data_IF_065233815245
#
_entry.id   IF_065233815245
#
_cell.length_a   1.000
_cell.length_b   1.000
_cell.length_c   1.000
_cell.angle_alpha   90.00
_cell.angle_beta   90.00
_cell.angle_gamma   90.00
#
_symmetry.space_group_name_H-M   'P 1'
#
loop_
_entity.id
_entity.type
_entity.pdbx_description
1 polymer ?
#
# COMPACT_ATOMS: atom_id res chain seq x y z
N UNK A 1 0.67 -35.74 11.82
CA UNK A 1 1.56 -34.80 11.92
C UNK A 1 0.17 -33.86 11.99
N UNK A 2 -0.60 -32.85 13.09
CA UNK A 2 -1.50 -31.76 12.65
C UNK A 2 -0.88 -31.18 11.13
N UNK A 3 -2.06 -30.64 10.58
CA UNK A 3 -1.39 -30.08 9.29
C UNK A 3 -1.23 -28.46 9.64
N UNK A 4 -0.22 -27.79 8.98
CA UNK A 4 0.34 -26.38 9.47
C UNK A 4 -1.20 -25.64 8.98
N UNK A 5 -0.79 -24.73 10.24
CA UNK A 5 -2.40 -23.78 10.23
C UNK A 5 -3.46 -24.38 9.99
N UNK A 6 -3.97 -25.31 11.05
CA UNK A 6 -5.34 -25.90 11.36
C UNK A 6 -5.94 -25.10 12.06
N UNK A 7 -5.36 -24.21 12.79
CA UNK A 7 -5.95 -22.76 13.48
C UNK A 7 -5.83 -21.86 12.61
N UNK A 8 -5.85 -21.18 11.50
CA UNK A 8 -5.98 -20.61 10.56
C UNK A 8 -7.31 -20.78 9.63
N UNK A 9 -8.49 -20.43 9.54
CA UNK A 9 -9.78 -20.31 8.57
C UNK A 9 -9.76 -19.01 7.71
N UNK A 10 -8.88 -19.12 6.84
CA UNK A 10 -9.30 -17.67 5.34
C UNK A 10 -10.29 -18.04 4.63
N UNK A 11 -11.15 -17.08 4.90
CA UNK A 11 -12.82 -16.60 4.81
C UNK A 11 -12.88 -15.28 3.44
N UNK A 12 -13.45 -15.65 2.60
CA UNK A 12 -14.01 -14.51 1.98
C UNK A 12 -13.92 -13.45 2.40
N UNK A 13 -14.43 -13.05 3.81
CA UNK A 13 -14.20 -11.49 4.32
C UNK A 13 -12.94 -11.15 5.30
N UNK A 14 -11.89 -12.25 5.43
CA UNK A 14 -10.62 -11.91 6.15
C UNK A 14 -10.23 -13.77 6.74
N UNK A 15 -9.57 -13.26 7.21
CA UNK A 15 -8.55 -14.76 8.11
C UNK A 15 -8.93 -14.57 9.36
N UNK A 16 -9.71 -15.90 9.86
CA UNK A 16 -10.11 -16.37 11.34
C UNK A 16 -9.22 -17.17 11.94
N UNK A 17 -8.60 -16.32 13.08
CA UNK A 17 -7.67 -17.12 14.13
C UNK A 17 -8.41 -17.36 14.89
N UNK A 18 -9.05 -19.14 14.54
CA UNK A 18 -9.80 -19.62 15.64
C UNK A 18 -9.56 -19.54 17.14
N UNK A 19 -7.98 -19.65 17.74
CA UNK A 19 -7.33 -19.96 18.82
C UNK A 19 -8.01 -18.46 20.13
N UNK A 20 -7.84 -17.32 19.11
CA UNK A 20 -7.50 -16.12 19.42
C UNK A 20 -8.94 -15.34 19.48
N UNK A 21 -10.24 -16.46 18.74
CA UNK A 21 -11.11 -15.72 18.55
C UNK A 21 -10.81 -14.21 17.67
N UNK A 22 -10.60 -13.89 17.23
CA UNK A 22 -10.27 -12.88 16.68
C UNK A 22 -10.16 -13.25 14.43
N UNK A 23 -10.24 -11.83 13.69
CA UNK A 23 -10.11 -11.69 12.43
C UNK A 23 -8.93 -10.57 11.73
N UNK A 24 -8.60 -10.97 11.31
CA UNK A 24 -6.81 -10.81 10.31
C UNK A 24 -7.72 -9.82 9.13
N UNK A 25 -7.75 -8.47 9.12
CA UNK A 25 -8.17 -7.52 7.95
C UNK A 25 -9.57 -8.12 7.28
N UNK A 26 -10.32 -7.87 8.85
CA UNK A 26 -11.64 -8.22 7.91
C UNK A 26 -12.74 -7.03 7.06
N UNK A 27 -13.12 -7.16 5.91
CA UNK A 27 -13.69 -6.57 5.19
C UNK A 27 -15.22 -6.04 5.31
N UNK A 28 -15.39 -6.38 7.05
CA UNK A 28 -16.65 -6.27 7.35
C UNK A 28 -16.45 -6.05 8.56
N UNK A 29 -17.36 -4.99 9.77
CA UNK A 29 -17.38 -4.89 11.18
C UNK A 29 -17.34 -6.14 11.67
N UNK A 30 -16.47 -6.57 12.67
CA UNK A 30 -16.39 -7.88 13.10
C UNK A 30 -15.99 -7.48 14.55
N UNK A 31 -16.61 -8.67 15.69
CA UNK A 31 -16.07 -7.79 17.28
C UNK A 31 -14.85 -7.97 17.42
N UNK A 32 -13.18 -8.36 17.18
CA UNK A 32 -12.58 -8.00 16.96
C UNK A 32 -11.51 -8.44 16.11
N UNK A 33 -10.80 -7.74 15.67
CA UNK A 33 -10.16 -6.97 13.90
C UNK A 33 -8.19 -6.77 14.59
N UNK A 34 -7.75 -7.84 13.72
CA UNK A 34 -5.95 -7.35 13.59
C UNK A 34 -6.23 -6.59 12.38
N UNK A 35 -5.56 -5.31 11.98
CA UNK A 35 -6.06 -4.27 10.86
C UNK A 35 -4.07 -4.12 10.43
N UNK A 36 -3.98 -4.63 9.69
CA UNK A 36 -2.50 -4.81 8.69
C UNK A 36 -1.99 -3.29 8.30
N UNK A 37 -3.15 -2.53 7.64
CA UNK A 37 -2.72 -0.97 7.00
C UNK A 37 -4.14 -0.25 6.94
N UNK A 38 -3.97 1.00 6.54
CA UNK A 38 -5.05 1.84 6.40
C UNK A 38 -6.00 1.91 5.37
N UNK A 39 -5.85 1.01 4.27
CA UNK A 39 -6.34 0.68 3.21
C UNK A 39 -8.02 0.29 3.27
N UNK A 40 -8.71 0.76 2.18
CA UNK A 40 -9.92 0.16 1.79
C UNK A 40 -10.16 -1.42 2.31
N UNK A 41 -9.53 -1.67 1.02
CA UNK A 41 -9.85 -3.01 1.57
C UNK A 41 -9.51 -3.98 2.59
N UNK A 42 -8.54 -3.31 3.49
CA UNK A 42 -8.25 -4.02 4.75
C UNK A 42 -8.79 -3.91 5.79
N UNK A 43 -9.35 -2.67 5.56
CA UNK A 43 -9.42 -1.67 7.19
C UNK A 43 -11.03 -1.29 7.18
N UNK A 44 -11.79 -1.22 7.80
CA UNK A 44 -13.08 -1.08 8.05
C UNK A 44 -13.48 -0.21 9.18
N UNK A 45 -14.49 0.70 9.20
CA UNK A 45 -14.40 1.09 10.42
C UNK A 45 -15.67 0.23 11.00
N UNK A 46 -16.16 0.65 12.43
CA UNK A 46 -16.84 -0.18 13.15
C UNK A 46 -17.14 -1.59 13.79
N UNK A 47 -15.68 -1.78 14.01
CA UNK A 47 -15.42 -2.79 15.00
C UNK A 47 -15.34 -2.74 16.60
N UNK A 48 -16.01 -3.79 17.15
CA UNK A 48 -16.22 -3.58 18.76
C UNK A 48 -14.43 -3.29 19.62
N UNK A 49 -13.80 -3.68 18.89
CA UNK A 49 -12.27 -3.71 19.46
C UNK A 49 -11.77 -3.83 18.32
N UNK A 50 -10.41 -3.27 17.70
CA UNK A 50 -9.47 -3.17 16.55
C UNK A 50 -8.17 -3.00 17.44
N UNK A 51 -7.10 -3.60 16.94
CA UNK A 51 -5.60 -3.90 17.18
C UNK A 51 -5.22 -3.28 15.60
N UNK A 52 -3.79 -2.49 16.08
CA UNK A 52 -3.47 -1.95 14.77
C UNK A 52 -2.20 -0.92 15.07
N UNK A 53 -0.92 -0.48 14.37
CA UNK A 53 -0.54 0.68 14.69
C UNK A 53 -0.88 1.27 14.97
N UNK A 54 -0.13 2.46 15.41
CA UNK A 54 -0.71 3.95 16.67
C UNK A 54 -1.12 4.63 14.95
N UNK A 55 -0.30 4.34 14.03
CA UNK A 55 -0.52 4.88 12.55
C UNK A 55 -1.27 4.51 12.07
N UNK A 56 -1.78 3.61 11.64
CA UNK A 56 -2.66 2.97 11.06
C UNK A 56 -4.21 2.88 11.59
N UNK A 57 -3.99 2.98 13.25
CA UNK A 57 -5.41 3.55 14.03
C UNK A 57 -6.16 5.18 13.64
N UNK A 58 -4.59 5.82 13.76
CA UNK A 58 -5.04 7.62 12.98
C UNK A 58 -5.93 7.78 11.61
N UNK A 59 -5.00 6.74 10.74
CA UNK A 59 -5.85 7.02 9.37
C UNK A 59 -6.87 5.91 9.41
N UNK A 60 -7.33 4.97 10.04
CA UNK A 60 -8.82 4.26 9.93
C UNK A 60 -9.90 5.46 10.67
N UNK A 61 -8.89 6.22 11.29
CA UNK A 61 -9.84 7.54 12.39
C UNK A 61 -10.15 8.45 11.30
N UNK A 62 -9.30 8.96 10.52
CA UNK A 62 -9.25 10.18 9.64
C UNK A 62 -10.10 9.26 8.66
N UNK A 63 -10.34 8.46 7.94
CA UNK A 63 -11.14 7.83 7.05
C UNK A 63 -12.56 7.81 7.51
N UNK A 64 -12.81 7.13 9.07
CA UNK A 64 -14.05 6.30 9.22
C UNK A 64 -14.68 6.98 10.66
N UNK A 65 -14.14 7.89 11.14
CA UNK A 65 -14.64 8.46 12.20
C UNK A 65 -13.81 7.84 13.49
N UNK A 66 -14.16 8.09 14.69
CA UNK A 66 -13.30 7.03 16.03
C UNK A 66 -13.56 5.73 15.89
N UNK A 67 -12.50 5.18 16.52
CA UNK A 67 -12.24 3.67 16.40
C UNK A 67 -12.34 3.14 17.77
N UNK A 68 -12.97 1.58 18.24
CA UNK A 68 -12.58 1.18 19.43
C UNK A 68 -11.28 0.81 19.33
N UNK A 69 -10.07 1.40 19.21
CA UNK A 69 -8.31 1.21 18.96
C UNK A 69 -7.90 1.04 20.33
N UNK A 70 -7.00 -0.19 19.67
CA UNK A 70 -6.01 -0.49 20.80
C UNK A 70 -4.53 -0.39 20.07
N UNK A 71 -3.95 0.80 20.21
CA UNK A 71 -2.77 0.77 19.52
C UNK A 71 -1.10 -0.61 19.90
N UNK A 72 -0.64 -1.19 18.95
CA UNK A 72 -0.06 -1.76 19.22
C UNK A 72 1.32 -1.61 18.71
N UNK A 73 2.91 -1.32 19.19
CA UNK A 73 4.03 -0.44 18.45
C UNK A 73 4.68 -1.82 18.06
N UNK A 74 5.18 -1.97 16.76
CA UNK A 74 6.56 -2.53 16.09
C UNK A 74 7.11 -3.36 17.00
N UNK A 75 7.32 -5.01 17.12
CA UNK A 75 7.72 -5.28 17.99
C UNK A 75 7.30 -5.37 19.03
N UNK A 76 6.32 -5.29 19.70
CA UNK A 76 5.20 -5.49 20.67
C UNK A 76 4.31 -7.04 20.50
N UNK A 77 4.46 -7.77 21.47
CA UNK A 77 4.19 -9.14 21.29
C UNK A 77 2.73 -8.85 22.76
N UNK A 78 1.67 -9.28 21.89
CA UNK A 78 0.08 -9.48 22.96
C UNK A 78 -0.03 -10.80 22.82
N UNK A 79 -0.59 -11.06 24.11
CA UNK A 79 -1.20 -13.26 23.93
C UNK A 79 -3.21 -12.20 23.76
N UNK A 80 -3.57 -13.25 23.07
CA UNK A 80 -4.90 -13.36 22.55
C UNK A 80 -5.50 -14.86 22.56
N UNK A 81 -5.99 -15.12 23.46
CA UNK A 81 -5.99 -16.26 23.81
C UNK A 81 -4.73 -17.13 24.22
N UNK A 82 -4.16 -18.49 22.90
CA UNK A 82 -3.69 -18.95 23.36
C UNK A 82 -2.83 -19.41 22.13
N UNK A 83 -2.74 -17.76 21.38
CA UNK A 83 -1.71 -17.03 20.44
C UNK A 83 -0.85 -15.67 20.90
N UNK A 84 0.22 -15.56 20.00
CA UNK A 84 0.78 -14.52 20.41
C UNK A 84 0.84 -13.90 19.36
N UNK A 85 0.49 -12.22 19.02
CA UNK A 85 0.21 -11.40 18.09
C UNK A 85 1.44 -10.32 18.20
N UNK A 86 2.25 -10.64 16.94
CA UNK A 86 3.31 -9.08 16.92
C UNK A 86 3.00 -8.48 15.16
N UNK A 87 3.31 -7.01 16.02
CA UNK A 87 2.88 -6.07 14.41
C UNK A 87 4.57 -6.12 14.34
N UNK A 88 5.06 -5.92 12.88
CA UNK A 88 6.31 -6.23 12.19
C UNK A 88 5.98 -5.68 10.92
N UNK A 89 7.09 -4.17 10.90
CA UNK A 89 6.75 -2.98 9.63
C UNK A 89 7.04 -3.91 8.14
N UNK A 90 5.69 -3.70 7.61
CA UNK A 90 5.88 -4.20 6.18
C UNK A 90 6.19 -3.18 4.91
N UNK A 91 6.78 -2.16 4.89
CA UNK A 91 6.98 -1.15 4.08
C UNK A 91 6.19 -0.60 3.42
N UNK A 92 4.80 -0.95 3.24
CA UNK A 92 4.03 -0.53 2.42
C UNK A 92 3.50 0.98 2.23
N UNK A 93 2.75 1.18 3.34
CA UNK A 93 2.16 2.68 3.45
C UNK A 93 2.20 2.89 5.14
N UNK A 94 2.33 4.42 6.03
CA UNK A 94 2.45 4.35 6.96
C UNK A 94 1.53 4.03 8.26
N UNK A 95 2.31 2.84 9.16
CA UNK A 95 2.09 2.34 10.13
C UNK A 95 1.81 1.18 9.57
N UNK A 96 1.82 0.61 8.25
CA UNK A 96 1.89 -0.81 7.83
C UNK A 96 2.37 -1.94 8.37
N UNK A 97 1.78 -3.17 8.75
CA UNK A 97 2.80 -4.21 9.00
C UNK A 97 2.16 -5.31 8.93
N UNK A 98 3.02 -6.07 9.10
CA UNK A 98 2.79 -7.92 9.13
C UNK A 98 2.33 -7.69 10.82
N UNK A 99 1.44 -8.97 10.43
CA UNK A 99 0.96 -9.76 11.61
C UNK A 99 1.71 -10.97 11.66
N UNK A 100 2.70 -11.18 12.99
CA UNK A 100 3.09 -12.39 13.20
C UNK A 100 2.31 -13.18 14.40
N UNK A 101 1.39 -14.51 13.93
CA UNK A 101 0.93 -14.86 14.78
C UNK A 101 1.79 -16.14 14.99
N UNK A 102 1.92 -16.80 16.62
CA UNK A 102 3.07 -17.79 17.00
C UNK A 102 1.68 -18.95 18.31
N UNK A 103 1.71 -19.81 17.64
CA UNK A 103 0.59 -20.54 18.68
C UNK A 103 1.31 -22.10 18.25
N UNK A 104 1.64 -22.98 19.42
CA UNK A 104 1.98 -24.53 19.25
C UNK A 104 2.98 -24.63 18.98
N UNK A 105 3.96 -23.63 18.60
CA UNK A 105 5.19 -23.64 18.38
C UNK A 105 5.45 -23.15 16.27
N UNK A 106 4.40 -23.57 15.98
CA UNK A 106 3.91 -22.89 14.64
C UNK A 106 4.00 -21.35 14.97
N UNK A 107 4.70 -20.79 13.62
CA UNK A 107 4.32 -19.28 13.31
C UNK A 107 4.00 -19.19 11.75
N UNK A 108 3.09 -18.16 11.99
CA UNK A 108 2.40 -17.62 10.62
C UNK A 108 2.27 -16.26 10.85
N UNK A 109 3.10 -15.99 9.03
CA UNK A 109 2.97 -14.30 9.28
C UNK A 109 1.79 -13.84 8.17
N UNK A 110 0.97 -12.90 8.45
CA UNK A 110 0.00 -12.24 7.44
C UNK A 110 0.82 -11.49 6.65
N UNK A 111 1.62 -11.10 5.86
CA UNK A 111 2.30 -9.79 5.22
C UNK A 111 1.45 -8.74 5.22
N UNK A 112 0.24 -8.22 4.82
CA UNK A 112 -0.78 -7.82 4.19
C UNK A 112 -0.24 -7.19 2.64
N UNK A 113 -0.30 -5.91 2.47
CA UNK A 113 0.15 -5.17 1.58
C UNK A 113 1.76 -4.89 1.83
N UNK A 114 3.07 -5.25 1.32
CA UNK A 114 4.22 -5.05 1.32
C UNK A 114 5.06 -4.13 0.02
N UNK A 115 6.06 -3.70 0.39
CA UNK A 115 7.12 -3.52 -0.70
C UNK A 115 8.47 -3.59 0.21
N UNK A 116 9.36 -4.13 -0.79
CA UNK A 116 11.04 -4.02 0.26
C UNK A 116 11.38 -2.64 0.08
N UNK A 117 11.71 -2.11 -1.38
CA UNK A 117 11.91 -0.91 -1.63
C UNK A 117 11.86 0.18 -0.82
N UNK A 118 12.73 1.05 -0.64
CA UNK A 118 12.51 1.97 1.17
C UNK A 118 12.06 2.96 0.28
N UNK A 119 11.07 3.89 1.42
CA UNK A 119 9.72 4.49 1.21
C UNK A 119 10.36 5.54 2.06
N UNK A 120 10.79 6.73 1.94
CA UNK A 120 10.78 7.91 3.06
C UNK A 120 10.01 8.10 4.30
N UNK A 121 8.45 7.62 4.19
CA UNK A 121 6.93 8.39 4.54
C UNK A 121 6.25 6.58 5.23
N UNK A 122 7.23 5.78 5.32
CA UNK A 122 6.95 4.97 5.81
C UNK A 122 8.32 3.50 6.57
N UNK A 123 7.76 2.92 7.74
CA UNK A 123 9.05 2.18 8.32
C UNK A 123 9.48 0.78 7.41
N UNK A 124 10.77 0.44 7.00
CA UNK A 124 11.07 -0.20 5.84
C UNK A 124 10.77 -1.68 6.51
N UNK A 125 10.10 -2.59 5.12
CA UNK A 125 9.37 -4.10 5.31
C UNK A 125 10.83 -4.83 6.39
N UNK A 126 10.56 -6.03 7.16
CA UNK A 126 11.51 -6.75 7.77
C UNK A 126 10.75 -7.81 7.89
N UNK A 127 11.95 -8.77 6.97
CA UNK A 127 12.11 -10.37 6.72
C UNK A 127 11.44 -10.68 7.78
N UNK A 128 10.20 -11.67 7.74
CA UNK A 128 10.00 -12.40 9.34
C UNK A 128 10.07 -13.89 8.64
N UNK A 129 11.05 -14.67 9.69
CA UNK A 129 11.08 -16.05 9.26
C UNK A 129 9.89 -16.79 9.60
N UNK A 130 9.56 -17.96 9.00
CA UNK A 130 8.00 -18.00 9.94
C UNK A 130 7.76 -19.84 8.73
N UNK A 131 6.42 -20.60 9.27
CA UNK A 131 6.60 -21.61 9.08
C UNK A 131 5.32 -21.58 7.53
N UNK A 132 4.28 -20.49 7.63
CA UNK A 132 3.30 -20.41 6.59
C UNK A 132 3.67 -18.64 6.48
N UNK A 133 4.08 -18.12 5.14
CA UNK A 133 3.55 -17.11 5.02
C UNK A 133 2.70 -17.08 3.76
N UNK A 134 1.61 -16.21 4.22
CA UNK A 134 0.16 -15.31 4.25
C UNK A 134 0.74 -14.16 3.10
N UNK A 135 0.91 -14.19 1.68
CA UNK A 135 1.57 -13.12 0.92
C UNK A 135 0.16 -12.51 -0.32
N UNK A 136 0.30 -11.34 -0.24
CA UNK A 136 0.02 -10.65 -1.64
C UNK A 136 0.59 -10.97 -3.04
N UNK A 137 0.11 -10.49 -4.10
CA UNK A 137 0.58 -10.77 -5.46
C UNK A 137 -0.06 -10.05 -6.43
N UNK A 138 -0.03 -8.73 -5.60
CA UNK A 138 -0.62 -7.59 -6.85
C UNK A 138 0.16 -7.52 -8.07
N UNK A 139 1.59 -7.58 -8.14
CA UNK A 139 2.29 -7.64 -9.13
C UNK A 139 2.80 -8.68 -9.43
N UNK A 140 2.09 -10.13 -8.61
CA UNK A 140 2.58 -11.29 -9.02
C UNK A 140 2.74 -12.24 -10.36
N UNK A 141 2.91 -11.52 -11.31
CA UNK A 141 3.71 -11.96 -12.80
C UNK A 141 5.10 -11.22 -13.24
N UNK A 142 5.32 -12.18 -14.21
CA UNK A 142 7.15 -11.92 -14.21
C UNK A 142 7.37 -10.97 -15.04
N UNK A 143 5.88 -10.07 -15.60
CA UNK A 143 5.98 -8.96 -16.46
C UNK A 143 6.31 -7.67 -15.50
N UNK A 144 5.83 -7.55 -14.29
CA UNK A 144 5.96 -6.41 -13.19
C UNK A 144 7.34 -6.83 -12.75
N UNK A 145 8.10 -5.70 -13.41
CA UNK A 145 9.63 -5.23 -12.65
C UNK A 145 9.61 -4.13 -12.60
N UNK A 146 9.55 -3.41 -11.60
CA UNK A 146 9.30 -1.53 -11.17
C UNK A 146 10.84 -0.86 -11.61
N UNK A 147 11.21 -0.36 -11.81
CA UNK A 147 12.67 0.49 -12.29
C UNK A 147 12.47 1.17 -10.65
N UNK A 148 13.99 1.70 -10.74
CA UNK A 148 14.13 2.72 -9.61
C UNK A 148 13.29 3.64 -9.36
N UNK A 149 13.17 3.94 -8.08
CA UNK A 149 11.90 5.03 -7.68
C UNK A 149 12.66 6.29 -8.46
N UNK A 150 13.61 6.40 -7.94
CA UNK A 150 14.30 6.70 -8.55
C UNK A 150 14.52 7.54 -9.69
N UNK A 151 14.59 6.86 -11.27
CA UNK A 151 14.39 7.34 -12.43
C UNK A 151 12.97 7.50 -12.89
N UNK A 152 12.05 7.36 -12.09
CA UNK A 152 10.76 7.92 -12.26
C UNK A 152 10.49 9.02 -11.90
N UNK A 153 10.67 9.74 -10.43
CA UNK A 153 10.93 10.78 -10.13
C UNK A 153 11.76 11.74 -11.02
N UNK A 154 12.88 11.23 -11.56
CA UNK A 154 13.57 12.50 -12.31
C UNK A 154 12.81 12.43 -13.74
N UNK A 155 12.27 11.43 -14.18
CA UNK A 155 11.55 11.50 -15.43
C UNK A 155 10.06 12.65 -15.26
N UNK A 156 9.54 12.76 -14.24
CA UNK A 156 8.96 13.87 -14.17
C UNK A 156 9.67 15.21 -13.42
N UNK A 157 10.43 15.29 -12.91
CA UNK A 157 11.00 16.99 -12.96
C UNK A 157 11.45 17.25 -14.17
N UNK A 158 12.03 16.04 -15.20
CA UNK A 158 12.50 16.39 -16.49
C UNK A 158 11.53 17.12 -17.28
N UNK A 159 10.22 16.16 -17.36
CA UNK A 159 8.77 16.63 -17.66
C UNK A 159 8.26 17.90 -17.39
N UNK A 160 8.78 18.20 -16.04
CA UNK A 160 8.18 19.76 -15.39
C UNK A 160 9.09 21.05 -16.46
N UNK A 161 10.11 20.66 -16.01
CA UNK A 161 10.98 21.62 -16.45
C UNK A 161 11.40 22.00 -17.93
N UNK A 162 11.13 20.76 -18.78
CA UNK A 162 10.72 21.03 -20.23
C UNK A 162 9.26 21.83 -20.67
N UNK A 163 8.57 21.99 -19.34
CA UNK A 163 6.86 22.12 -20.02
C UNK A 163 6.73 23.64 -18.72
N UNK A 164 7.62 24.73 -18.57
CA UNK A 164 7.35 25.74 -17.71
C UNK A 164 5.88 26.44 -17.92
N UNK A 165 5.40 26.68 -19.26
CA UNK A 165 4.03 27.39 -19.36
C UNK A 165 2.85 26.56 -19.21
N UNK A 166 3.23 24.67 -18.55
CA UNK A 166 2.11 23.89 -18.43
C UNK A 166 2.15 23.58 -16.56
N UNK A 167 1.10 22.44 -16.24
CA UNK A 167 1.72 22.05 -15.09
C UNK A 167 1.92 20.28 -15.02
N UNK A 168 2.59 19.68 -14.53
CA UNK A 168 2.37 17.98 -14.38
C UNK A 168 1.34 17.92 -13.57
N UNK A 169 0.34 17.03 -13.94
CA UNK A 169 -1.08 16.43 -13.18
C UNK A 169 -0.28 15.07 -13.13
N UNK A 170 -0.30 14.85 -11.38
CA UNK A 170 0.32 13.11 -11.30
C UNK A 170 -1.02 12.50 -10.41
N UNK A 171 -1.72 11.73 -11.13
CA UNK A 171 -2.77 10.52 -10.28
C UNK A 171 -1.54 9.45 -9.16
N UNK A 172 -2.30 9.76 -8.11
CA UNK A 172 -1.76 9.18 -6.99
C UNK A 172 -3.19 8.55 -6.24
N UNK A 173 -2.97 7.67 -5.58
CA UNK A 173 -3.74 7.23 -4.29
C UNK A 173 -3.95 8.20 -3.47
N UNK A 174 -4.88 8.50 -2.72
CA UNK A 174 -4.81 9.52 -1.50
C UNK A 174 -3.90 8.86 0.05
N UNK A 175 -4.14 8.05 0.13
CA UNK A 175 -3.18 6.86 0.92
C UNK A 175 -2.32 6.46 0.25
N UNK A 176 -0.72 6.54 1.15
CA UNK A 176 0.94 6.01 0.75
C UNK A 176 1.13 6.88 -1.01
N UNK A 177 0.40 6.78 -1.75
CA UNK A 177 1.14 6.75 -2.99
C UNK A 177 1.26 8.24 -3.19
N UNK A 178 0.49 9.17 -2.83
CA UNK A 178 0.49 10.74 -2.86
C UNK A 178 1.66 10.85 -2.07
N UNK A 179 1.51 10.75 -0.63
CA UNK A 179 2.99 10.91 0.16
C UNK A 179 4.24 11.09 -0.22
N UNK A 180 4.11 9.42 -0.85
CA UNK A 180 5.45 9.18 -1.44
C UNK A 180 5.92 9.82 -2.57
N UNK A 181 5.32 9.78 -3.47
CA UNK A 181 5.90 10.70 -4.67
C UNK A 181 6.21 11.93 -3.94
N UNK A 182 4.92 12.94 -3.69
CA UNK A 182 5.69 14.24 -2.63
C UNK A 182 7.22 14.01 -2.11
N UNK A 183 6.97 12.84 -1.47
CA UNK A 183 8.67 12.94 -0.27
C UNK A 183 9.84 12.80 -1.03
N UNK A 184 9.57 12.21 -2.15
CA UNK A 184 10.49 11.74 -3.10
C UNK A 184 10.91 12.96 -4.21
N UNK A 185 9.79 13.20 -4.27
CA UNK A 185 10.45 14.86 -5.01
C UNK A 185 11.09 15.79 -4.00
N UNK A 186 11.09 15.80 -2.70
CA UNK A 186 11.42 16.30 -1.53
C UNK A 186 12.96 16.37 -1.41
N UNK A 187 13.22 14.49 -1.81
CA UNK A 187 14.29 13.98 -1.52
C UNK A 187 15.36 14.80 -2.39
N UNK A 188 15.00 14.91 -3.53
CA UNK A 188 15.35 15.34 -5.17
C UNK A 188 15.40 16.60 -5.15
N UNK A 189 14.89 17.52 -4.03
CA UNK A 189 15.72 19.02 -3.94
C UNK A 189 14.14 19.77 -4.54
N UNK A 190 13.46 19.17 -4.87
CA UNK A 190 11.89 19.89 -5.53
C UNK A 190 11.33 20.65 -4.27
N UNK A 191 11.49 21.64 -3.95
CA UNK A 191 11.36 22.48 -3.13
C UNK A 191 10.37 23.40 -3.31
N UNK A 192 9.82 23.64 -4.46
CA UNK A 192 8.59 24.59 -4.86
C UNK A 192 7.25 23.80 -4.04
N UNK A 193 6.60 24.58 -4.02
CA UNK A 193 4.99 24.21 -3.67
C UNK A 193 4.40 22.63 -4.58
N UNK A 194 3.74 22.33 -3.79
CA UNK A 194 3.45 21.08 -4.31
C UNK A 194 1.59 21.54 -4.54
N UNK A 195 0.88 21.64 -5.13
CA UNK A 195 -0.68 21.43 -5.67
C UNK A 195 -1.37 20.61 -5.26
N UNK A 196 -2.22 20.08 -4.61
CA UNK A 196 -2.72 18.87 -4.26
C UNK A 196 -4.99 19.51 -4.50
N UNK A 197 -5.32 18.78 -4.61
CA UNK A 197 -6.55 18.08 -5.12
C UNK A 197 -7.63 18.14 -3.51
N UNK A 198 -8.11 18.49 -3.20
CA UNK A 198 -8.83 18.26 -1.67
C UNK A 198 -9.14 16.85 -1.36
N UNK A 199 -9.15 15.91 -1.96
CA UNK A 199 -9.34 14.36 -1.89
C UNK A 199 -7.95 13.53 -0.93
N UNK A 200 -6.76 15.18 -0.98
CA UNK A 200 -5.85 14.44 -0.88
C UNK A 200 -5.47 14.76 0.46
N UNK A 201 -5.68 16.16 0.80
CA UNK A 201 -5.74 17.01 2.11
C UNK A 201 -5.88 16.22 3.29
N UNK A 202 -6.68 15.28 3.66
CA UNK A 202 -6.91 15.66 4.82
C UNK A 202 -5.70 14.05 5.49
N UNK A 203 -5.44 13.51 4.14
CA UNK A 203 -4.32 12.02 4.66
C UNK A 203 -2.44 12.53 4.29
N UNK A 204 -2.88 14.09 3.64
CA UNK A 204 -1.26 14.73 3.83
C UNK A 204 -1.29 15.19 4.90
N UNK A 205 -2.16 15.47 5.49
CA UNK A 205 -2.46 16.84 6.73
C UNK A 205 -1.74 15.65 8.28
N UNK A 206 -2.35 14.59 7.50
CA UNK A 206 -2.21 13.54 9.37
C UNK A 206 -0.79 13.01 8.84
N UNK A 207 -0.13 12.95 7.66
CA UNK A 207 1.26 12.13 7.88
C UNK A 207 1.86 12.56 8.03
N UNK A 208 1.60 14.32 8.09
CA UNK A 208 2.44 15.79 8.60
C UNK A 208 2.39 15.66 9.84
N UNK A 209 1.41 15.57 10.61
CA UNK A 209 0.99 15.28 11.84
C UNK A 209 1.61 14.57 13.01
N UNK A 210 1.98 13.70 11.85
CA UNK A 210 2.46 12.07 12.30
C UNK A 210 4.21 12.15 12.16
N UNK A 211 4.78 12.81 11.58
CA UNK A 211 6.08 13.56 11.14
C UNK A 211 6.39 13.38 9.93
N UNK A 212 5.87 12.97 9.24
CA UNK A 212 6.65 13.37 7.97
C UNK A 212 6.45 14.34 7.29
N UNK A 213 7.52 14.93 6.71
CA UNK A 213 7.71 16.04 5.72
C UNK A 213 7.31 16.28 4.78
N UNK A 214 6.29 16.40 4.12
CA UNK A 214 5.89 17.19 3.24
C UNK A 214 5.90 18.23 2.49
N UNK A 215 6.89 19.27 2.93
CA UNK A 215 6.64 20.39 2.26
C UNK A 215 5.84 20.84 2.27
N UNK A 216 5.41 22.63 1.66
CA UNK A 216 4.30 23.52 1.42
C UNK A 216 3.68 22.32 0.48
N UNK A 217 2.39 22.37 0.82
CA UNK A 217 0.93 21.29 0.16
C UNK A 217 -0.40 22.82 0.18
N UNK A 218 -0.67 23.26 -1.41
CA UNK A 218 -1.38 24.16 -2.02
C UNK A 218 -2.97 23.96 -1.98
N UNK A 219 -3.76 23.95 -1.63
CA UNK A 219 -5.07 23.29 -2.28
C UNK A 219 -5.31 23.87 -3.82
N UNK A 220 -5.47 23.02 -4.76
CA UNK A 220 -5.40 23.42 -6.15
C UNK A 220 -6.74 24.61 -6.16
N UNK A 221 -7.93 23.72 -5.85
CA UNK A 221 -9.34 24.52 -5.73
C UNK A 221 -9.40 26.18 -5.82
N UNK A 222 -10.09 26.88 -6.41
CA UNK A 222 -9.34 28.02 -6.61
C UNK A 222 -8.51 29.64 -6.38
N UNK A 223 -7.61 28.47 -7.48
CA UNK A 223 -6.16 29.27 -7.44
C UNK A 223 -6.21 29.50 -8.84
N UNK A 224 -5.71 30.77 -9.28
CA UNK A 224 -5.67 31.01 -10.64
C UNK A 224 -4.19 29.96 -11.51
N UNK A 225 -4.81 29.53 -12.44
CA UNK A 225 -3.68 29.34 -13.56
C UNK A 225 -3.24 29.48 -13.62
N UNK A 226 -2.29 31.09 -13.57
CA UNK A 226 -1.05 32.07 -13.87
C UNK A 226 -0.12 31.33 -12.83
N UNK A 227 -0.96 30.76 -11.53
CA UNK A 227 -0.09 30.17 -10.43
C UNK A 227 0.49 28.83 -10.18
N UNK A 228 -0.65 28.56 -11.26
CA UNK A 228 0.07 26.81 -11.37
C UNK A 228 0.94 26.58 -12.18
N UNK A 229 1.36 27.38 -13.18
CA UNK A 229 2.39 26.98 -14.12
C UNK A 229 3.47 26.52 -13.58
N UNK A 230 4.04 26.04 -14.23
CA UNK A 230 5.51 25.34 -13.94
C UNK A 230 5.61 24.85 -12.30
N UNK A 231 4.46 24.13 -11.94
CA UNK A 231 4.02 23.77 -10.95
C UNK A 231 3.76 22.18 -10.77
N UNK A 232 3.87 21.01 -9.47
CA UNK A 232 3.36 19.74 -9.39
C UNK A 232 2.00 20.05 -9.32
N UNK A 233 0.68 19.45 -9.69
CA UNK A 233 -0.12 18.87 -8.86
C UNK A 233 -0.66 17.44 -8.79
N UNK A 234 -0.99 17.00 -7.58
CA UNK A 234 -1.37 15.79 -7.22
C UNK A 234 -2.55 15.84 -7.05
N UNK A 235 -3.24 14.32 -7.30
CA UNK A 235 -4.88 14.15 -7.85
C UNK A 235 -5.09 12.60 -7.80
N UNK A 236 -5.88 12.55 -7.21
CA UNK A 236 -6.71 10.99 -7.15
C UNK A 236 -7.02 10.48 -8.74
N UNK A 237 -6.37 9.42 -9.24
CA UNK A 237 -6.89 9.12 -10.34
C UNK A 237 -7.96 9.43 -11.06
N UNK A 238 -9.20 8.89 -10.52
CA UNK A 238 -10.38 9.60 -11.04
C UNK A 238 -10.63 11.24 -11.19
N UNK A 239 -9.60 12.01 -10.77
CA UNK A 239 -9.93 13.19 -11.24
C UNK A 239 -8.76 13.96 -12.39
N UNK A 240 -8.47 12.72 -13.05
CA UNK A 240 -7.59 13.62 -14.07
C UNK A 240 -8.27 13.44 -15.36
N UNK A 241 -9.25 12.96 -15.88
CA UNK A 241 -9.56 13.15 -17.08
C UNK A 241 -11.36 14.22 -16.66
N UNK A 242 -11.51 14.44 -15.70
CA UNK A 242 -12.94 15.27 -14.82
C UNK A 242 -12.80 16.83 -15.19
N UNK A 243 -14.13 17.38 -15.14
CA UNK A 243 -14.00 18.65 -15.47
C UNK A 243 -12.62 19.71 -14.68
N UNK A 244 -12.44 19.06 -13.36
CA UNK A 244 -11.64 19.45 -12.47
C UNK A 244 -10.63 20.07 -13.20
N UNK A 245 -9.56 18.79 -13.74
CA UNK A 245 -8.53 18.80 -14.28
C UNK A 245 -8.28 19.78 -15.54
N UNK A 246 -9.54 20.17 -16.39
CA UNK A 246 -9.65 21.15 -17.44
C UNK A 246 -9.15 22.44 -16.61
N UNK A 247 -9.66 22.46 -15.72
CA UNK A 247 -8.99 24.33 -14.99
C UNK A 247 -7.77 24.09 -14.75
N UNK A 248 -6.72 23.17 -14.82
CA UNK A 248 -5.26 23.72 -14.68
C UNK A 248 -4.92 24.38 -15.77
N UNK A 249 -3.43 24.54 -16.09
CA UNK A 249 -3.05 25.23 -17.29
C UNK A 249 -2.25 23.92 -17.78
N UNK A 250 -2.92 23.71 -18.83
CA UNK A 250 -2.66 22.62 -19.78
C UNK A 250 -1.41 21.65 -19.16
N UNK A 251 -2.62 20.50 -18.66
CA UNK A 251 -1.68 19.60 -17.52
C UNK A 251 -1.09 18.39 -18.51
N UNK A 252 0.19 18.52 -18.12
CA UNK A 252 0.76 16.86 -18.31
C UNK A 252 -0.01 15.76 -17.75
N UNK A 253 -0.37 15.19 -18.34
CA UNK A 253 -1.14 13.92 -17.30
C UNK A 253 -0.01 13.09 -17.22
N UNK A 254 0.16 12.41 -15.54
CA UNK A 254 1.03 11.37 -15.38
C UNK A 254 0.14 10.45 -14.52
N UNK A 255 0.72 9.24 -14.04
CA UNK A 255 0.07 8.57 -13.26
C UNK A 255 1.46 7.74 -12.91
N UNK A 256 0.67 7.76 -11.55
CA UNK A 256 2.14 7.00 -10.32
C UNK A 256 1.20 5.73 -10.08
N UNK A 257 1.40 4.82 -10.92
CA UNK A 257 1.09 2.71 -10.68
C UNK A 257 2.25 1.79 -11.34
N UNK A 258 2.28 0.68 -10.60
CA UNK A 258 2.91 -0.02 -10.95
C UNK A 258 1.88 -0.37 -12.28
N UNK A 259 1.42 -0.57 -12.26
CA UNK A 259 0.48 -0.92 -13.73
C UNK A 259 0.78 -0.06 -14.95
N UNK A 260 1.29 1.29 -14.86
CA UNK A 260 1.94 1.76 -15.75
C UNK A 260 3.03 1.33 -16.88
N UNK A 261 3.65 0.40 -16.14
CA UNK A 261 4.29 -0.82 -16.85
C UNK A 261 3.97 -0.89 -17.60
N UNK A 262 2.37 -1.79 -18.30
CA UNK A 262 1.42 -2.01 -19.49
C UNK A 262 1.26 -1.00 -20.08
N UNK A 263 1.53 -0.49 -20.93
CA UNK A 263 1.63 0.61 -22.05
C UNK A 263 0.31 0.77 -22.77
N UNK A 264 -0.72 -0.19 -22.89
CA UNK A 264 -1.89 -0.54 -23.24
C UNK A 264 -3.22 0.41 -22.13
N UNK A 265 -3.15 0.32 -20.95
CA UNK A 265 -3.52 0.88 -19.81
C UNK A 265 -3.16 2.38 -19.48
N UNK A 266 -1.57 2.71 -19.94
CA UNK A 266 -1.29 3.88 -20.01
C UNK A 266 -2.15 4.95 -21.12
N UNK A 267 -2.44 3.96 -22.03
CA UNK A 267 -3.28 4.61 -23.47
C UNK A 267 -4.54 4.53 -23.56
N UNK A 268 -5.20 3.55 -22.44
CA UNK A 268 -6.57 3.71 -21.97
C UNK A 268 -7.20 4.86 -21.31
N UNK A 269 -6.24 4.99 -20.63
CA UNK A 269 -6.21 6.15 -19.50
C UNK A 269 -5.84 7.63 -19.85
N UNK A 270 -5.61 7.60 -20.74
CA UNK A 270 -4.85 8.92 -21.58
C UNK A 270 -4.01 9.73 -20.64
N UNK A 271 -3.07 8.82 -20.01
CA UNK A 271 -1.66 9.23 -19.58
C UNK A 271 -0.56 10.14 -20.58
N UNK A 272 -0.26 10.64 -20.00
CA UNK A 272 0.84 11.22 -21.27
C UNK A 272 2.39 10.66 -20.76
N UNK A 273 1.96 10.67 -18.85
CA UNK A 273 3.75 10.64 -18.71
C UNK A 273 3.30 9.25 -17.68
N UNK A 274 3.08 8.19 -18.04
CA UNK A 274 3.72 7.26 -17.30
C UNK A 274 4.92 7.28 -16.28
N UNK A 275 4.17 6.73 -14.62
CA UNK A 275 5.16 6.60 -14.21
C UNK A 275 4.77 5.41 -13.19
N UNK A 276 5.86 4.50 -13.40
CA UNK A 276 5.69 2.94 -12.80
C UNK A 276 6.58 3.02 -11.54
N UNK A 277 5.81 3.36 -10.53
CA UNK A 277 5.79 3.32 -9.23
C UNK A 277 4.66 2.82 -8.56
N UNK A 278 5.02 1.89 -7.63
CA UNK A 278 4.30 1.34 -6.98
C UNK A 278 4.20 1.23 -5.10
N UNK A 279 3.53 0.80 -4.47
CA UNK A 279 3.66 0.85 -2.90
C UNK A 279 3.64 -0.89 -2.92
N UNK A 280 3.50 -1.96 -3.62
CA UNK A 280 3.38 -3.34 -3.74
C UNK A 280 4.83 -3.42 -3.98
N UNK A 281 5.11 -4.75 -3.61
CA UNK A 281 6.48 -5.81 -4.17
C UNK A 281 5.66 -6.29 -5.91
N UNK A 282 7.17 -5.61 -6.58
CA UNK A 282 7.17 -6.47 -8.18
C UNK A 282 7.52 -7.93 -7.26
N UNK A 283 7.50 -8.53 -8.80
CA UNK A 283 7.75 -10.12 -8.88
C UNK A 283 9.07 -10.20 -8.49
N UNK A 284 10.14 -9.68 -8.70
CA UNK A 284 11.44 -9.86 -7.88
C UNK A 284 11.25 -9.96 -6.37
N UNK A 285 11.08 -8.42 -5.77
CA UNK A 285 10.63 -8.64 -4.49
C UNK A 285 9.79 -9.55 -3.64
N UNK A 286 9.23 -10.18 -4.88
CA UNK A 286 7.84 -11.10 -3.82
C UNK A 286 8.74 -12.23 -4.16
N UNK A 287 9.73 -12.84 -5.00
CA UNK A 287 10.20 -13.79 -5.29
C UNK A 287 11.62 -13.79 -4.80
N UNK A 288 12.34 -12.65 -4.11
CA UNK A 288 12.99 -12.39 -3.21
C UNK A 288 12.82 -12.35 -2.02
N UNK A 289 11.52 -12.76 -1.49
CA UNK A 289 11.49 -12.45 -0.26
C UNK A 289 10.91 -13.72 0.49
N UNK A 290 10.03 -14.64 -0.94
CA UNK A 290 9.96 -15.74 -0.59
C UNK A 290 11.31 -16.82 -0.61
N UNK A 291 12.35 -16.58 -1.13
CA UNK A 291 13.68 -17.41 -1.02
C UNK A 291 14.39 -16.70 0.39
N UNK A 292 14.21 -15.52 0.88
CA UNK A 292 15.02 -14.93 2.36
C UNK A 292 13.76 -16.12 3.11
N UNK A 293 12.67 -15.78 3.41
CA UNK A 293 11.83 -16.04 4.39
C UNK A 293 12.27 -18.04 4.36
N UNK A 294 12.01 -18.40 2.76
CA UNK A 294 11.81 -20.04 3.05
C UNK A 294 10.94 -20.43 4.07
N UNK A 295 9.97 -20.28 3.56
CA UNK A 295 8.33 -20.71 4.58
C UNK A 295 8.38 -22.22 4.31
N UNK A 296 7.41 -23.00 4.69
CA UNK A 296 6.98 -24.41 4.79
C UNK A 296 6.08 -24.34 3.68
N UNK A 297 5.67 -23.43 3.61
CA UNK A 297 4.32 -23.10 3.19
C UNK A 297 4.01 -21.48 2.56
N UNK A 298 3.47 -20.99 1.58
CA UNK A 298 3.35 -19.90 1.10
C UNK A 298 1.94 -20.05 0.69
N UNK A 299 0.59 -19.34 1.58
CA UNK A 299 -0.38 -18.92 0.76
C UNK A 299 -0.85 -17.49 0.34
N UNK A 300 -1.42 -17.71 -0.73
CA UNK A 300 -1.20 -16.43 -1.88
C UNK A 300 -2.91 -15.54 -1.88
N UNK A 301 -2.56 -14.45 -1.89
CA UNK A 301 -4.15 -13.95 -1.85
C UNK A 301 -3.48 -12.30 -2.68
N UNK A 302 -4.65 -11.49 -3.01
CA UNK A 302 -4.78 -10.70 -3.69
C UNK A 302 -4.15 -10.41 -4.77
N UNK A 303 -4.93 -10.63 -6.05
CA UNK A 303 -3.76 -10.57 -6.75
C UNK A 303 -4.26 -12.18 -8.17
N UNK A 304 -2.86 -12.14 -8.99
CA UNK A 304 -2.98 -12.32 -9.99
C UNK A 304 -1.99 -14.14 -9.39
N UNK A 305 -2.49 -14.81 -8.72
CA UNK A 305 -1.51 -15.80 -8.20
C UNK A 305 -1.32 -16.89 -8.84
N UNK A 306 -1.86 -17.77 -9.28
CA UNK A 306 -1.35 -18.62 -10.49
C UNK A 306 0.28 -18.49 -10.70
N UNK A 307 0.61 -17.76 -11.27
CA UNK A 307 2.13 -17.74 -11.35
C UNK A 307 3.04 -17.37 -10.12
N UNK A 308 2.84 -16.81 -9.05
CA UNK A 308 3.49 -17.22 -8.01
C UNK A 308 3.53 -18.40 -7.28
N UNK A 309 2.06 -18.65 -7.24
CA UNK A 309 1.71 -20.11 -6.74
C UNK A 309 2.82 -21.34 -7.93
N UNK A 310 2.28 -20.95 -9.06
CA UNK A 310 3.42 -22.05 -9.80
C UNK A 310 4.75 -21.59 -9.78
N UNK A 311 5.68 -20.63 -9.74
CA UNK A 311 7.20 -20.56 -9.21
C UNK A 311 6.91 -21.01 -8.05
N UNK A 312 6.63 -21.14 -6.23
CA UNK A 312 6.68 -21.41 -5.58
C UNK A 312 6.79 -23.28 -5.94
N UNK A 313 5.92 -23.64 -6.66
CA UNK A 313 6.24 -25.16 -6.99
C UNK A 313 7.20 -25.98 -7.51
N UNK A 314 7.80 -24.92 -8.45
CA UNK A 314 8.85 -25.33 -9.52
C UNK A 314 10.33 -25.45 -8.13
N UNK A 315 10.36 -24.49 -7.17
CA UNK A 315 11.23 -24.33 -6.01
C UNK A 315 10.89 -25.28 -5.09
N UNK A 316 9.68 -26.36 -4.96
CA UNK A 316 9.82 -27.44 -4.04
C UNK A 316 9.17 -26.36 -2.72
N UNK A 317 8.82 -25.39 -2.72
CA UNK A 317 7.68 -24.99 -1.92
C UNK A 317 6.26 -25.07 -1.68
N UNK A 318 5.68 -25.50 -1.16
CA UNK A 318 4.12 -25.89 -1.46
C UNK A 318 3.64 -24.47 -1.11
N UNK A 319 2.90 -24.30 -2.27
CA UNK A 319 2.04 -23.22 -2.28
C UNK A 319 0.57 -22.94 -2.68
N UNK A 320 -0.54 -22.55 -2.29
CA UNK A 320 -2.00 -22.62 -3.01
C UNK A 320 -2.48 -20.95 -2.79
N UNK A 321 -3.62 -20.82 -3.47
CA UNK A 321 -4.51 -19.83 -3.36
C UNK A 321 -5.34 -19.63 -2.12
N UNK A 322 -5.99 -18.15 -2.13
CA UNK A 322 -6.79 -18.05 -1.01
C UNK A 322 -7.76 -17.23 -1.63
N UNK A 323 -8.92 -17.81 -1.64
CA UNK A 323 -10.11 -17.08 -1.92
C UNK A 323 -10.84 -16.34 -1.22
N UNK A 324 -9.93 -15.45 -1.17
CA UNK A 324 -11.10 -13.81 -0.27
C UNK A 324 -11.36 -13.10 -1.38
N UNK A 325 -12.84 -12.46 -0.34
CA UNK A 325 -13.26 -11.79 -1.33
C UNK A 325 -13.22 -10.31 -1.20
N UNK A 326 -13.23 -9.06 -2.35
CA UNK A 326 -13.15 -8.37 -2.35
C UNK A 326 -11.96 -7.33 -2.60
N UNK A 327 -10.78 -8.40 -4.02
CA UNK A 327 -9.44 -7.48 -3.87
C UNK A 327 -9.52 -7.50 -5.30
N UNK A 328 -10.12 -6.73 -6.13
CA UNK A 328 -9.78 -6.49 -7.42
C UNK A 328 -8.73 -5.48 -7.35
N UNK A 329 -8.09 -5.41 -8.45
CA UNK A 329 -6.74 -4.61 -9.06
C UNK A 329 -7.06 -3.59 -8.41
N UNK A 330 -5.95 -3.05 -7.91
CA UNK A 330 -6.02 -1.45 -6.92
C UNK A 330 -6.84 -1.00 -8.11
N UNK A 331 -6.38 -0.63 -9.50
CA UNK A 331 -6.78 0.34 -10.10
C UNK A 331 -7.96 0.43 -10.96
N UNK A 332 -9.08 -0.95 -10.90
CA UNK A 332 -9.84 -1.29 -11.61
C UNK A 332 -11.31 0.03 -10.80
#
# INVERSE_FOLDING_TARGET
MAKLGDWIDPQPHGIYVKPADIWVDPSRPSPRALVTHGHADHARGGHDAVWATPETLAIMETRYGPQSGHPVAYGETLTMGDVQVTFVPAGHVLGSAQILLEHRGERIVVSGDYKRRADPTCAPFEPVKCDIFITEATFGLPVFRHPETGDEIDKLLAALHANPDRCVLVGAYALGKAQRVIRELRDRGHAAPIYIHGAMQRLCDLYVELGVDLGELIPATGVPKAEIKGHIVIAPPSALNDRWSRRLPDPITAMASGWMRVRQRAVQRNVELPLILSDHADWDELTDTLTEIAPKEVWVTHGREDALVHWCMTRQIKARALALVGYEDEDD
#
